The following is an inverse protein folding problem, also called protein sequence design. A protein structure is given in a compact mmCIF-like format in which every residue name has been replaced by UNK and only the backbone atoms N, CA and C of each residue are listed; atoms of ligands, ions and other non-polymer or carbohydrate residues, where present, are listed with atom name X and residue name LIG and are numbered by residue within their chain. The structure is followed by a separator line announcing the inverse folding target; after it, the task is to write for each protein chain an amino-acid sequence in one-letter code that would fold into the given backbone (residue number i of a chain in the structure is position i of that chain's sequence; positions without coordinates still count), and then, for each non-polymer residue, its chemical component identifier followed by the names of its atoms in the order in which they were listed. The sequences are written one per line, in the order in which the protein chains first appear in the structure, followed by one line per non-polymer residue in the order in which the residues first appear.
data_IF_572428307966
#
_entry.id   IF_572428307966
#
_cell.length_a   1.000
_cell.length_b   1.000
_cell.length_c   1.000
_cell.angle_alpha   90.00
_cell.angle_beta   90.00
_cell.angle_gamma   90.00
#
_symmetry.space_group_name_H-M   'P 1'
#
loop_
_entity.id
_entity.type
_entity.pdbx_description
1 polymer ?
#
# COMPACT_ATOMS: atom_id res chain seq x y z
N UNK A 1 9.75 -19.39 -0.61
CA UNK A 1 9.18 -18.26 0.47
C UNK A 1 8.91 -17.91 1.45
N UNK A 2 9.31 -16.44 1.57
CA UNK A 2 9.30 -15.83 2.48
C UNK A 2 8.19 -14.92 2.84
N UNK A 3 7.88 -14.28 4.20
CA UNK A 3 7.37 -13.31 4.52
C UNK A 3 8.11 -12.29 5.44
N UNK A 4 7.49 -11.04 5.48
CA UNK A 4 8.15 -9.67 6.19
C UNK A 4 8.68 -9.82 7.56
N UNK A 5 8.29 -11.03 7.95
CA UNK A 5 8.67 -11.15 9.39
C UNK A 5 9.87 -11.92 9.38
N UNK A 6 10.44 -12.54 8.87
CA UNK A 6 11.79 -13.17 8.59
C UNK A 6 12.91 -12.39 7.69
N UNK A 7 14.11 -12.12 8.47
CA UNK A 7 14.81 -11.38 8.03
C UNK A 7 15.84 -12.08 7.14
N UNK A 8 15.99 -12.04 5.78
CA UNK A 8 16.59 -13.08 4.53
C UNK A 8 18.26 -12.18 4.68
N UNK A 9 19.20 -13.20 4.75
CA UNK A 9 20.28 -12.21 5.12
C UNK A 9 21.60 -13.36 5.44
N UNK A 10 22.86 -13.16 5.27
CA UNK A 10 23.97 -14.22 5.29
C UNK A 10 23.63 -15.34 6.55
N UNK A 11 23.05 -14.44 7.74
CA UNK A 11 23.31 -15.33 8.85
C UNK A 11 22.40 -16.76 8.50
N UNK A 12 21.06 -16.37 8.17
CA UNK A 12 19.78 -16.97 7.69
C UNK A 12 20.31 -18.58 6.09
N UNK A 13 21.10 -17.83 5.48
CA UNK A 13 21.31 -18.39 3.92
C UNK A 13 22.61 -19.35 4.09
N UNK A 14 23.58 -18.41 4.64
CA UNK A 14 25.30 -19.01 4.28
C UNK A 14 25.27 -20.74 4.85
N UNK A 15 25.71 -21.13 3.62
CA UNK A 15 26.44 -22.65 3.77
C UNK A 15 24.97 -23.60 3.20
N UNK A 16 24.14 -22.88 3.07
CA UNK A 16 22.25 -23.68 2.87
C UNK A 16 22.73 -23.60 0.77
N UNK A 17 21.78 -24.68 0.16
CA UNK A 17 21.65 -24.86 -0.73
C UNK A 17 20.67 -24.28 -1.53
N UNK A 18 20.37 -23.14 -1.42
CA UNK A 18 19.57 -21.96 -1.56
C UNK A 18 19.99 -21.62 -3.10
N UNK A 19 19.07 -21.41 -4.18
CA UNK A 19 19.17 -21.03 -5.19
C UNK A 19 18.50 -19.65 -5.72
N UNK A 20 17.46 -19.42 -4.73
CA UNK A 20 16.10 -18.18 -5.56
C UNK A 20 15.63 -18.22 -4.08
N UNK A 21 15.26 -17.22 -3.73
CA UNK A 21 14.23 -16.41 -2.53
C UNK A 21 13.05 -15.65 -3.38
N UNK A 22 11.90 -16.18 -3.07
CA UNK A 22 10.52 -15.04 -3.30
C UNK A 22 10.32 -14.43 -2.25
N UNK A 23 9.68 -13.14 -2.00
CA UNK A 23 9.07 -12.49 -1.42
C UNK A 23 7.45 -12.22 -1.87
N UNK A 24 6.06 -12.74 -1.32
CA UNK A 24 4.92 -12.11 -2.02
C UNK A 24 4.29 -10.49 -1.16
N UNK A 25 5.35 -10.19 -0.71
CA UNK A 25 5.19 -9.34 0.29
C UNK A 25 5.83 -7.87 -0.69
N UNK A 26 4.44 -6.60 -0.34
CA UNK A 26 4.45 -4.93 -0.55
C UNK A 26 6.52 -4.64 -0.74
N UNK A 27 6.72 -4.54 0.39
CA UNK A 27 8.19 -4.36 1.11
C UNK A 27 9.13 -5.41 0.48
N UNK A 28 10.43 -5.47 0.78
CA UNK A 28 11.68 -5.95 0.64
C UNK A 28 12.71 -5.61 1.91
N UNK A 29 12.70 -4.70 2.83
CA UNK A 29 13.44 -3.98 4.05
C UNK A 29 13.87 -5.37 4.87
N UNK A 30 12.92 -6.67 4.49
CA UNK A 30 13.36 -7.63 5.51
C UNK A 30 14.50 -8.38 4.88
N UNK A 31 14.74 -8.09 3.57
CA UNK A 31 15.78 -8.70 2.59
C UNK A 31 16.99 -8.28 2.19
N UNK A 32 17.91 -8.90 2.75
CA UNK A 32 19.44 -7.95 2.01
C UNK A 32 19.37 -8.18 0.73
N UNK A 33 19.09 -7.68 -0.34
CA UNK A 33 19.04 -7.57 -2.07
C UNK A 33 20.42 -7.96 -2.22
N UNK A 34 21.64 -6.97 -1.31
CA UNK A 34 22.97 -6.65 -2.05
C UNK A 34 23.76 -8.20 -1.51
N UNK A 35 23.20 -8.81 -0.57
CA UNK A 35 24.51 -10.25 -0.38
C UNK A 35 23.22 -11.15 -0.65
N UNK A 36 22.46 -11.54 -1.39
CA UNK A 36 21.69 -12.12 -2.18
C UNK A 36 22.45 -12.57 -3.40
N UNK A 37 22.69 -11.02 -4.15
CA UNK A 37 23.02 -10.72 -5.49
C UNK A 37 24.48 -10.93 -5.55
N UNK A 38 25.49 -11.07 -4.39
CA UNK A 38 26.49 -11.42 -4.10
C UNK A 38 27.07 -12.87 -3.73
N UNK A 39 26.16 -13.42 -3.11
CA UNK A 39 26.41 -14.72 -3.17
C UNK A 39 25.52 -15.84 -4.69
N UNK A 40 24.80 -15.15 -5.18
CA UNK A 40 24.82 -15.59 -6.73
C UNK A 40 23.12 -16.19 -6.64
N UNK A 41 22.29 -15.87 -5.30
CA UNK A 41 20.96 -16.20 -5.40
C UNK A 41 20.03 -15.48 -5.84
N UNK A 42 19.02 -15.62 -6.69
CA UNK A 42 18.12 -15.72 -7.31
C UNK A 42 16.92 -14.70 -6.24
N UNK A 43 16.15 -12.79 -6.49
CA UNK A 43 15.57 -12.91 -5.62
C UNK A 43 14.11 -12.48 -6.66
N UNK A 44 12.95 -12.52 -6.00
CA UNK A 44 12.04 -11.67 -6.62
C UNK A 44 11.02 -11.57 -5.63
N UNK A 45 10.31 -9.94 -5.64
CA UNK A 45 9.51 -9.67 -4.53
C UNK A 45 7.90 -9.46 -5.61
N UNK A 46 6.68 -9.13 -5.02
CA UNK A 46 5.41 -9.34 -5.82
C UNK A 46 5.20 -8.21 -5.51
N UNK A 47 5.60 -6.64 -5.74
CA UNK A 47 5.06 -5.58 -5.35
C UNK A 47 3.86 -5.03 -5.84
N UNK A 48 2.69 -4.91 -5.18
CA UNK A 48 1.34 -4.57 -5.35
C UNK A 48 0.67 -5.87 -5.91
N UNK A 49 1.24 -7.07 -5.64
CA UNK A 49 0.20 -8.64 -6.08
C UNK A 49 -1.19 -8.23 -5.14
N UNK A 50 -1.01 -7.55 -3.82
CA UNK A 50 -2.27 -7.90 -3.23
C UNK A 50 -3.12 -6.16 -2.98
N UNK A 51 -2.63 -5.17 -4.39
CA UNK A 51 -3.31 -3.59 -3.66
C UNK A 51 -4.99 -4.19 -4.30
N UNK A 52 -4.83 -4.90 -5.47
CA UNK A 52 -6.66 -4.94 -5.34
C UNK A 52 -7.46 -5.39 -4.38
N UNK A 53 -7.28 -5.99 -3.99
CA UNK A 53 -7.89 -6.83 -2.99
C UNK A 53 -7.67 -6.09 -1.46
N UNK A 54 -7.07 -5.53 -1.52
CA UNK A 54 -7.04 -4.62 -0.19
C UNK A 54 -7.48 -2.95 -1.09
N UNK A 55 -7.74 -3.05 -2.07
CA UNK A 55 -8.44 -1.43 -2.17
C UNK A 55 -10.31 -1.88 -2.28
N UNK A 56 -10.37 -3.61 -3.08
CA UNK A 56 -11.65 -3.60 -2.17
C UNK A 56 -12.18 -4.23 -0.71
N UNK A 57 -11.37 -4.57 -0.24
CA UNK A 57 -11.48 -4.20 1.27
C UNK A 57 -11.42 -2.74 1.87
N UNK A 58 -11.00 -1.90 1.66
CA UNK A 58 -10.87 -0.24 2.05
C UNK A 58 -12.18 0.21 1.12
N UNK A 59 -12.72 0.19 0.05
CA UNK A 59 -14.15 0.37 -0.59
C UNK A 59 -15.38 -0.08 0.15
N UNK A 60 -15.49 -1.26 0.07
CA UNK A 60 -16.62 -1.96 0.99
C UNK A 60 -16.49 -2.09 2.62
N UNK A 61 -15.43 -1.64 3.37
CA UNK A 61 -15.68 -0.80 4.75
C UNK A 61 -16.32 0.81 4.32
N UNK A 62 -15.28 1.68 3.52
CA UNK A 62 -16.12 2.84 3.31
C UNK A 62 -17.90 2.70 3.45
N UNK A 63 -18.39 1.80 2.11
CA UNK A 63 -19.64 1.69 1.97
C UNK A 63 -20.53 1.53 2.96
N UNK A 64 -20.00 0.29 3.65
CA UNK A 64 -20.50 0.04 5.25
C UNK A 64 -20.67 1.24 6.34
N UNK A 65 -19.59 1.53 6.41
CA UNK A 65 -19.33 3.16 7.27
C UNK A 65 -20.41 4.08 7.11
N UNK A 66 -20.90 4.24 5.58
CA UNK A 66 -21.78 5.09 4.74
C UNK A 66 -22.90 5.17 5.04
N UNK A 67 -23.41 3.48 4.95
CA UNK A 67 -24.39 2.74 5.33
C UNK A 67 -25.27 3.02 6.88
N UNK A 68 -23.87 2.30 7.79
CA UNK A 68 -24.27 2.87 9.03
C UNK A 68 -24.26 4.20 10.28
N UNK A 69 -23.36 5.05 9.44
CA UNK A 69 -23.64 6.10 9.83
C UNK A 69 -24.60 7.32 9.22
N UNK A 70 -25.20 6.36 8.31
CA UNK A 70 -26.10 7.29 7.31
C UNK A 70 -25.71 8.83 6.64
N UNK A 71 -24.44 8.55 5.80
CA UNK A 71 -24.32 9.63 5.18
C UNK A 71 -23.88 8.86 3.39
N UNK A 72 -24.04 9.74 2.73
CA UNK A 72 -23.38 9.60 0.64
C UNK A 72 -21.96 9.54 0.99
N UNK A 73 -21.24 9.07 0.27
CA UNK A 73 -19.87 8.72 -0.24
C UNK A 73 -19.60 9.75 -0.98
N UNK A 74 -20.72 10.41 -2.02
CA UNK A 74 -20.65 11.22 -3.09
C UNK A 74 -20.30 13.34 -2.26
N UNK A 75 -21.19 13.15 -1.18
CA UNK A 75 -20.96 14.00 -0.69
C UNK A 75 -19.79 14.52 0.40
N UNK A 76 -18.45 13.24 0.60
CA UNK A 76 -18.03 13.52 1.20
C UNK A 76 -15.92 13.34 0.11
N UNK A 77 -15.13 13.75 1.03
CA UNK A 77 -13.69 13.51 0.28
C UNK A 77 -13.39 13.04 1.37
N UNK A 78 -12.42 11.44 0.20
CA UNK A 78 -11.45 10.60 0.82
C UNK A 78 -10.33 11.24 1.14
N UNK A 79 -9.49 11.51 2.10
CA UNK A 79 -8.25 11.44 2.11
C UNK A 79 -7.31 10.67 2.14
N UNK A 80 -6.02 10.29 0.88
CA UNK A 80 -5.68 8.71 0.88
C UNK A 80 -3.56 9.37 1.41
N UNK A 81 -3.82 8.85 2.25
CA UNK A 81 -1.63 8.68 2.57
C UNK A 81 -1.15 8.10 2.25
N UNK A 82 -0.15 7.83 0.89
CA UNK A 82 0.85 7.17 0.79
C UNK A 82 -0.01 6.38 -0.90
N UNK A 83 0.36 7.42 -2.19
CA UNK A 83 0.53 7.32 -3.33
C UNK A 83 0.86 6.38 -3.98
N UNK A 84 0.74 4.99 -3.21
CA UNK A 84 1.93 3.78 -4.06
C UNK A 84 0.75 3.11 -4.73
N UNK A 85 1.13 1.57 -4.80
CA UNK A 85 0.37 0.86 -5.52
C UNK A 85 -1.02 0.64 -5.31
N UNK A 86 -1.49 0.44 -3.76
CA UNK A 86 -2.66 0.82 -3.35
C UNK A 86 -3.71 2.17 -3.57
N UNK A 87 -2.81 2.95 -3.07
CA UNK A 87 -3.38 4.67 -2.98
C UNK A 87 -3.97 4.71 -4.45
N UNK A 88 -2.87 4.65 -5.52
CA UNK A 88 -3.01 5.07 -6.91
C UNK A 88 -4.56 4.18 -7.43
N UNK A 89 -4.76 3.24 -7.27
CA UNK A 89 -5.34 2.03 -7.57
C UNK A 89 -7.31 2.18 -6.58
N UNK A 90 -7.18 2.79 -5.38
CA UNK A 90 -8.33 3.42 -4.48
C UNK A 90 -8.61 4.66 -5.24
N UNK A 91 -7.95 5.67 -5.99
CA UNK A 91 -8.03 6.79 -5.83
C UNK A 91 -8.76 6.76 -7.17
N UNK A 92 -8.36 5.96 -8.14
CA UNK A 92 -8.53 5.70 -9.48
C UNK A 92 -10.40 5.39 -9.29
N UNK A 93 -10.17 4.10 -8.26
CA UNK A 93 -12.00 3.49 -7.87
C UNK A 93 -13.03 4.82 -7.60
N UNK A 94 -12.36 5.34 -6.66
CA UNK A 94 -13.03 6.61 -6.47
C UNK A 94 -13.56 8.01 -6.81
N UNK A 95 -12.74 8.12 -7.65
CA UNK A 95 -12.91 9.48 -8.68
C UNK A 95 -13.60 8.68 -9.87
N UNK A 96 -13.46 7.29 -10.39
CA UNK A 96 -14.69 6.86 -11.62
C UNK A 96 -16.09 6.52 -10.80
N UNK A 97 -16.30 6.52 -9.26
CA UNK A 97 -17.38 6.49 -9.00
C UNK A 97 -17.94 7.95 -8.14
N UNK A 98 -17.34 9.17 -8.96
CA UNK A 98 -17.26 10.62 -8.78
C UNK A 98 -17.11 10.91 -6.87
N UNK A 99 -16.71 10.28 -6.50
CA UNK A 99 -15.87 10.58 -5.33
C UNK A 99 -14.90 11.43 -4.94
N UNK A 100 -14.54 12.35 -4.58
CA UNK A 100 -13.79 13.38 -4.73
C UNK A 100 -13.02 12.78 -3.33
N UNK A 101 -11.39 12.82 -3.65
CA UNK A 101 -9.87 12.08 -2.87
C UNK A 101 -8.78 13.36 -3.03
N UNK A 102 -8.93 13.38 -1.84
CA UNK A 102 -7.39 14.36 -1.42
C UNK A 102 -6.02 13.65 -0.96
N UNK A 103 -4.88 13.40 -2.05
CA UNK A 103 -3.99 12.77 -1.89
C UNK A 103 -2.82 13.41 -1.10
N UNK A 104 -2.03 12.93 -0.41
CA UNK A 104 -0.68 12.56 0.46
C UNK A 104 0.39 12.08 -0.07
N UNK A 105 1.57 12.48 -0.35
CA UNK A 105 2.40 11.23 -0.60
C UNK A 105 3.78 12.05 -0.41
N UNK A 106 5.01 10.85 -0.63
CA UNK A 106 6.19 11.58 0.12
C UNK A 106 7.07 12.28 -1.18
N UNK A 107 6.51 12.54 -2.43
CA UNK A 107 6.83 12.79 -3.85
C UNK A 107 6.55 13.71 -3.59
N UNK A 108 7.19 14.58 -4.13
CA UNK A 108 6.69 16.53 -4.37
C UNK A 108 5.79 16.53 -5.93
N UNK A 109 5.55 15.30 -6.10
CA UNK A 109 4.54 15.31 -7.24
C UNK A 109 3.03 15.89 -7.34
N UNK A 110 2.96 16.34 -6.07
CA UNK A 110 1.41 16.57 -5.91
C UNK A 110 1.24 18.23 -4.62
N UNK A 111 1.15 18.78 -5.82
CA UNK A 111 0.87 20.33 -4.90
C UNK A 111 -0.67 20.23 -5.00
N UNK A 112 -0.14 20.11 -3.15
CA UNK A 112 -2.16 20.02 -2.64
C UNK A 112 -2.89 21.26 -2.82
N UNK A 113 -3.74 21.34 -3.78
CA UNK A 113 -4.39 22.74 -3.77
C UNK A 113 -4.99 22.47 -2.03
N UNK A 114 -4.47 23.50 -1.22
CA UNK A 114 -5.77 23.30 0.00
C UNK A 114 -7.55 23.49 -0.44
N UNK A 115 -7.98 22.99 0.31
CA UNK A 115 -9.51 22.65 -0.10
C UNK A 115 -10.14 23.42 1.40
N UNK A 116 -11.63 23.83 1.24
CA UNK A 116 -11.80 24.47 2.13
C UNK A 116 -12.38 23.66 3.26
N UNK A 117 -12.02 24.77 4.69
CA UNK A 117 -11.60 23.26 5.50
C UNK A 117 -13.59 23.53 6.17
N UNK A 118 -14.09 22.50 5.91
CA UNK A 118 -15.38 22.09 6.62
C UNK A 118 -15.13 20.87 6.56
N UNK A 119 -15.27 20.40 8.00
CA UNK A 119 -15.59 18.88 8.80
C UNK A 119 -14.80 17.89 8.43
N UNK A 120 -13.51 17.65 8.88
CA UNK A 120 -12.55 16.60 7.74
C UNK A 120 -12.37 15.31 9.05
N UNK A 121 -12.94 14.73 8.88
CA UNK A 121 -12.78 13.40 9.99
C UNK A 121 -12.04 12.84 8.53
N UNK A 122 -10.42 12.62 9.42
CA UNK A 122 -8.47 11.74 8.93
C UNK A 122 -9.53 10.79 9.32
N UNK A 123 -9.80 9.34 7.94
CA UNK A 123 -9.53 8.78 7.91
C UNK A 123 -8.12 7.86 7.47
N UNK A 124 -7.62 7.45 8.63
CA UNK A 124 -5.85 7.56 8.40
C UNK A 124 -5.60 5.82 8.06
N UNK A 125 -5.64 5.14 6.93
CA UNK A 125 -5.52 3.67 6.64
C UNK A 125 -3.91 3.90 6.96
N UNK A 126 -3.02 4.04 7.80
CA UNK A 126 -1.46 4.08 8.32
C UNK A 126 -1.23 2.22 8.24
N UNK A 127 -1.45 1.64 6.98
CA UNK A 127 -0.35 0.69 6.75
C UNK A 127 0.42 0.19 5.97
N UNK A 128 1.82 0.29 6.67
CA UNK A 128 2.79 -0.47 6.23
C UNK A 128 3.63 0.30 5.73
N UNK A 129 4.48 0.65 6.24
CA UNK A 129 5.59 1.25 5.52
C UNK A 129 6.68 -0.46 5.46
#
# INVERSE_FOLDING_TARGET
MVRSVTKVNESLLAGKPIKFVGTATAGTDHVDEAWLKQAGIGFSAAPGCNAIAVVEYVFSSLLMLAERDGFSLHERTVGIVGVGNVGRRLQARLEALGIKTLLWGSKPYFAIRPAPTVGMRVISARWMS
#
